data_IF_288007431152
#
_entry.id   IF_288007431152
#
_cell.length_a   1.000
_cell.length_b   1.000
_cell.length_c   1.000
_cell.angle_alpha   90.00
_cell.angle_beta   90.00
_cell.angle_gamma   90.00
#
_symmetry.space_group_name_H-M   'P 1'
#
loop_
_entity.id
_entity.type
_entity.pdbx_description
1 polymer ?
#
# COMPACT_ATOMS: atom_id res chain seq x y z
N UNK A 1 -12.59 3.88 17.35
CA UNK A 1 -12.40 3.82 15.55
C UNK A 1 -12.90 2.38 15.52
N UNK A 2 -14.14 2.50 14.24
CA UNK A 2 -14.16 1.33 13.62
C UNK A 2 -13.43 0.46 12.94
N UNK A 3 -12.51 -0.18 12.86
CA UNK A 3 -11.63 -0.51 12.15
C UNK A 3 -12.43 -1.34 10.62
N UNK A 4 -13.67 -1.87 10.55
CA UNK A 4 -14.04 -2.60 9.75
C UNK A 4 -15.21 -1.59 9.56
N UNK A 5 -15.27 -1.42 8.24
CA UNK A 5 -16.66 -0.41 7.55
C UNK A 5 -17.62 -1.54 7.09
N UNK A 6 -17.34 -2.21 6.17
CA UNK A 6 -18.35 -2.88 5.42
C UNK A 6 -17.80 -4.26 5.72
N UNK A 7 -18.32 -5.59 5.72
CA UNK A 7 -17.94 -6.91 5.33
C UNK A 7 -19.03 -7.59 4.19
N UNK A 8 -18.14 -8.14 2.79
CA UNK A 8 -19.38 -8.70 1.76
C UNK A 8 -18.37 -10.16 1.75
N UNK A 9 -19.50 -10.52 2.44
CA UNK A 9 -18.88 -12.24 2.74
C UNK A 9 -17.55 -12.28 3.06
N UNK A 10 -16.29 -12.69 2.61
CA UNK A 10 -15.09 -13.25 3.27
C UNK A 10 -14.42 -12.12 3.22
N UNK A 11 -14.83 -10.68 2.52
CA UNK A 11 -13.89 -9.65 2.19
C UNK A 11 -14.63 -8.59 3.18
N UNK A 12 -13.50 -8.68 4.24
CA UNK A 12 -13.99 -7.34 5.07
C UNK A 12 -13.31 -5.86 5.00
N UNK A 13 -13.67 -4.57 4.65
CA UNK A 13 -13.09 -3.95 4.30
C UNK A 13 -12.83 -2.77 5.28
N UNK A 14 -11.59 -3.20 5.65
CA UNK A 14 -10.97 -2.66 6.77
C UNK A 14 -11.04 -0.73 6.41
N UNK A 15 -11.25 0.19 7.61
CA UNK A 15 -11.06 1.66 7.21
C UNK A 15 -9.57 2.30 6.77
N UNK A 16 -8.27 1.32 7.42
CA UNK A 16 -7.13 2.17 6.94
C UNK A 16 -6.88 1.58 5.68
N UNK A 17 -7.88 0.66 5.22
CA UNK A 17 -7.39 0.59 3.53
C UNK A 17 -8.12 1.48 2.19
N UNK A 18 -9.00 1.99 3.33
CA UNK A 18 -10.24 2.96 2.81
C UNK A 18 -9.18 4.30 2.64
N UNK A 19 -8.42 4.54 3.44
CA UNK A 19 -7.85 5.75 3.73
C UNK A 19 -6.34 5.54 2.76
N UNK A 20 -5.64 4.46 3.44
CA UNK A 20 -4.42 4.62 1.89
C UNK A 20 -4.96 4.98 0.80
N UNK A 21 -6.43 3.87 -0.11
CA UNK A 21 -6.64 4.16 -1.66
C UNK A 21 -7.24 5.70 -1.69
N UNK A 22 -8.00 6.64 -0.58
CA UNK A 22 -8.09 7.63 -0.81
C UNK A 22 -6.90 8.64 -1.08
N UNK A 23 -5.77 8.16 -0.06
CA UNK A 23 -4.46 9.14 -0.20
C UNK A 23 -3.87 8.63 -1.85
N UNK A 24 -3.72 7.20 -2.14
CA UNK A 24 -3.37 7.12 -3.51
C UNK A 24 -3.93 7.80 -4.70
N UNK A 25 -5.50 8.15 -4.62
CA UNK A 25 -6.05 8.37 -5.57
C UNK A 25 -5.74 10.10 -5.38
N UNK A 26 -5.71 10.89 -4.32
CA UNK A 26 -5.48 12.16 -3.72
C UNK A 26 -3.92 12.63 -4.61
N UNK A 27 -3.18 11.76 -4.04
CA UNK A 27 -1.55 12.17 -4.80
C UNK A 27 -1.26 11.73 -6.48
N UNK A 28 -2.46 10.83 -6.78
CA UNK A 28 -2.41 10.77 -8.48
C UNK A 28 -3.29 12.12 -8.74
N UNK A 29 -4.35 12.65 -8.48
CA UNK A 29 -4.58 13.72 -8.91
C UNK A 29 -3.85 15.09 -9.11
N UNK A 30 -3.17 14.84 -7.71
CA UNK A 30 -2.24 16.46 -7.58
C UNK A 30 -1.01 16.27 -8.63
N UNK A 31 -0.40 14.91 -8.35
CA UNK A 31 0.80 14.42 -9.75
C UNK A 31 0.22 14.90 -10.79
N UNK A 32 -0.71 14.29 -11.37
CA UNK A 32 -1.03 14.31 -12.79
C UNK A 32 -1.63 15.85 -13.34
N UNK A 33 -2.14 16.85 -12.58
CA UNK A 33 -2.47 17.94 -12.50
C UNK A 33 -1.21 19.18 -12.62
N UNK A 34 -0.04 18.97 -11.65
CA UNK A 34 1.54 19.56 -11.49
C UNK A 34 2.27 18.52 -13.20
N UNK A 35 1.86 17.52 -13.16
CA UNK A 35 2.30 17.08 -14.51
C UNK A 35 2.01 17.84 -15.71
N UNK A 36 0.68 18.18 -16.04
CA UNK A 36 0.09 19.04 -17.30
C UNK A 36 0.65 20.01 -16.82
N UNK A 37 0.40 20.95 -15.62
CA UNK A 37 1.03 22.38 -15.46
C UNK A 37 2.34 22.63 -15.97
N UNK A 38 3.25 21.34 -15.55
CA UNK A 38 4.68 21.41 -15.76
C UNK A 38 5.43 20.92 -18.04
N UNK A 39 4.51 20.31 -18.47
CA UNK A 39 4.43 19.83 -19.61
C UNK A 39 5.10 18.74 -19.75
N UNK A 40 5.34 17.81 -18.46
CA UNK A 40 5.66 16.52 -18.37
C UNK A 40 4.78 15.55 -18.87
N UNK A 41 5.13 14.01 -19.06
CA UNK A 41 4.19 12.78 -19.39
C UNK A 41 3.00 12.77 -18.50
N UNK A 42 2.39 13.05 -18.14
CA UNK A 42 0.99 12.82 -17.05
C UNK A 42 0.93 11.10 -17.45
N UNK A 43 0.69 10.48 -18.78
CA UNK A 43 0.29 9.16 -18.42
C UNK A 43 1.35 8.24 -17.94
N UNK A 44 2.74 9.05 -17.71
CA UNK A 44 3.53 7.86 -16.81
C UNK A 44 3.29 8.36 -15.18
N UNK A 45 2.80 9.19 -14.79
CA UNK A 45 2.08 8.92 -13.50
C UNK A 45 1.28 7.70 -13.19
N UNK A 46 0.28 6.98 -13.83
CA UNK A 46 -0.38 6.27 -12.93
C UNK A 46 0.57 5.18 -12.64
N UNK A 47 1.22 5.06 -14.21
CA UNK A 47 2.69 3.46 -13.99
C UNK A 47 3.75 3.44 -12.66
N UNK A 48 4.48 5.03 -12.41
CA UNK A 48 5.34 5.47 -11.57
C UNK A 48 4.37 4.93 -9.83
N UNK A 49 3.25 5.83 -9.90
CA UNK A 49 2.50 5.51 -8.69
C UNK A 49 2.16 4.04 -8.52
N UNK A 50 1.76 2.83 -9.52
CA UNK A 50 1.31 1.69 -9.13
C UNK A 50 2.84 1.01 -8.54
N UNK A 51 4.09 1.14 -9.50
CA UNK A 51 5.15 0.63 -9.26
C UNK A 51 5.66 1.42 -7.52
N UNK A 52 5.53 2.88 -7.14
CA UNK A 52 5.60 2.80 -5.96
C UNK A 52 4.65 2.32 -4.75
N UNK A 53 3.27 2.13 -5.46
CA UNK A 53 2.56 1.48 -4.20
C UNK A 53 2.99 0.03 -4.04
N UNK A 54 3.72 -1.31 -5.11
CA UNK A 54 3.75 -2.36 -4.87
C UNK A 54 5.43 -2.59 -4.19
N UNK A 55 6.38 -1.31 -4.54
CA UNK A 55 7.60 -1.51 -3.43
C UNK A 55 7.55 -1.01 -2.31
N UNK A 56 6.33 0.43 -2.28
CA UNK A 56 5.71 0.52 -0.48
C UNK A 56 5.28 -0.61 0.23
N UNK A 57 4.73 -1.40 -0.12
CA UNK A 57 3.96 -2.52 0.39
C UNK A 57 5.26 -3.48 0.83
N UNK A 58 6.37 -4.00 -0.41
CA UNK A 58 7.23 -4.72 -0.03
C UNK A 58 8.64 -4.07 1.35
N UNK A 59 9.04 -2.94 0.89
CA UNK A 59 9.57 -1.59 1.75
C UNK A 59 8.96 -2.17 3.39
N UNK A 60 7.74 -1.79 3.19
CA UNK A 60 6.83 -2.00 4.53
C UNK A 60 6.96 -3.72 5.34
N UNK A 61 6.82 -4.30 4.38
CA UNK A 61 6.78 -5.36 5.03
C UNK A 61 8.37 -6.40 5.08
N UNK A 62 9.16 -5.76 4.16
CA UNK A 62 10.62 -5.71 4.50
C UNK A 62 10.99 -5.81 5.83
N UNK A 63 10.76 -3.53 6.09
CA UNK A 63 10.99 -3.21 7.32
C UNK A 63 10.34 -4.32 8.66
N UNK A 64 8.94 -4.37 8.84
CA UNK A 64 8.38 -5.38 9.79
C UNK A 64 9.37 -6.94 9.60
N UNK A 65 9.77 -7.23 8.95
CA UNK A 65 10.53 -8.74 9.26
C UNK A 65 11.81 -8.25 9.96
N UNK A 66 12.70 -7.22 9.23
CA UNK A 66 13.64 -6.21 10.28
C UNK A 66 13.45 -6.19 11.84
N UNK A 67 12.65 -5.15 11.86
CA UNK A 67 12.44 -5.15 13.19
C UNK A 67 11.61 -6.33 14.39
N UNK A 68 11.30 -7.51 13.52
CA UNK A 68 10.72 -8.57 14.17
C UNK A 68 11.84 -9.85 13.67
N UNK A 69 12.79 -9.95 13.60
CA UNK A 69 13.84 -10.50 12.95
C UNK A 69 13.94 -11.82 13.65
N UNK A 70 13.73 -11.75 15.00
CA UNK A 70 14.12 -12.82 15.95
C UNK A 70 12.76 -14.00 15.75
N UNK A 71 11.51 -13.06 15.19
CA UNK A 71 10.14 -14.07 15.11
C UNK A 71 10.36 -14.57 13.81
N UNK A 72 11.19 -14.02 12.95
CA UNK A 72 10.87 -14.63 11.58
C UNK A 72 12.02 -15.43 10.96
N UNK A 73 13.15 -15.61 11.54
CA UNK A 73 14.63 -15.87 11.39
C UNK A 73 13.52 -18.08 12.38
N UNK A 74 13.41 -18.00 12.60
CA UNK A 74 12.38 -19.44 13.67
C UNK A 74 11.62 -19.42 12.38
N UNK A 75 10.12 -18.85 11.69
CA UNK A 75 9.38 -18.88 10.88
C UNK A 75 9.53 -18.48 9.63
N UNK A 76 10.13 -18.54 8.93
CA UNK A 76 10.85 -18.49 7.46
C UNK A 76 9.54 -18.13 6.45
N UNK A 77 9.06 -18.80 6.51
CA UNK A 77 7.54 -18.99 5.93
C UNK A 77 6.66 -17.89 5.95
N UNK A 78 6.80 -17.56 7.10
CA UNK A 78 5.43 -15.99 7.41
C UNK A 78 6.06 -14.97 7.11
N UNK A 79 7.39 -14.53 6.50
CA UNK A 79 7.59 -13.22 5.76
C UNK A 79 6.79 -13.22 4.74
N UNK A 80 5.92 -14.14 3.86
CA UNK A 80 5.23 -13.68 2.37
C UNK A 80 3.84 -13.88 2.92
N UNK A 81 3.28 -14.51 4.28
CA UNK A 81 1.97 -14.47 4.67
C UNK A 81 1.44 -12.85 4.88
N UNK A 82 1.10 -12.00 4.25
CA UNK A 82 0.80 -10.80 4.51
C UNK A 82 -0.48 -10.41 4.79
N UNK A 83 -1.14 -11.36 4.61
CA UNK A 83 -2.26 -11.32 5.03
C UNK A 83 -2.99 -11.92 6.15
N UNK A 84 -2.25 -12.48 7.23
CA UNK A 84 -1.62 -13.57 8.51
C UNK A 84 -1.70 -11.48 9.09
N UNK A 85 -1.18 -10.58 9.28
CA UNK A 85 -0.96 -9.53 9.65
C UNK A 85 0.84 -8.89 9.93
N UNK A 86 1.20 -8.21 9.88
CA UNK A 86 2.43 -7.39 10.15
C UNK A 86 2.70 -6.21 8.90
#
# INVERSE_FOLDING_TARGET
>A
MHPLLFEIGPVAIRSYGVFVAVGFFTAFSLLYSEAKRKNCYPQKILDLELVILVFGLLGARALHVLVNFDFYAKNIPEIFLIWRGG
#
